data_IF_483198963953
#
_entry.id   IF_483198963953
#
_cell.length_a   1.000
_cell.length_b   1.000
_cell.length_c   1.000
_cell.angle_alpha   90.00
_cell.angle_beta   90.00
_cell.angle_gamma   90.00
#
_symmetry.space_group_name_H-M   'P 1'
#
loop_
_entity.id
_entity.type
_entity.pdbx_description
1 polymer ?
#
# COMPACT_ATOMS: atom_id res chain seq x y z
N UNK A 1 14.50 -15.65 11.06
CA UNK A 1 13.45 -14.53 10.58
C UNK A 1 12.45 -14.65 9.62
N UNK A 2 11.58 -14.94 9.59
CA UNK A 2 11.37 -14.48 8.00
C UNK A 2 11.44 -13.95 6.75
N UNK A 3 12.04 -14.58 5.76
CA UNK A 3 12.29 -14.33 4.64
C UNK A 3 11.27 -13.26 3.63
N UNK A 4 10.38 -13.82 3.66
CA UNK A 4 9.25 -14.00 2.62
C UNK A 4 8.27 -12.37 2.99
N UNK A 5 7.75 -11.27 2.19
CA UNK A 5 7.29 -10.08 2.19
C UNK A 5 6.12 -10.07 1.10
N UNK A 6 4.97 -9.88 1.37
CA UNK A 6 3.57 -10.32 0.32
C UNK A 6 3.30 -8.25 0.07
N UNK A 7 3.42 -8.38 -1.04
CA UNK A 7 2.56 -6.80 -1.88
C UNK A 7 1.63 -6.95 -2.56
N UNK A 8 0.64 -6.27 -2.26
CA UNK A 8 -0.80 -5.83 -2.99
C UNK A 8 -0.74 -4.85 -3.49
N UNK A 9 -0.30 -4.58 -4.52
CA UNK A 9 -0.16 -3.63 -5.60
C UNK A 9 1.30 -3.18 -5.65
N UNK A 10 2.46 -3.79 -6.08
CA UNK A 10 3.71 -4.72 -6.31
C UNK A 10 4.26 -4.09 -7.40
N UNK A 11 3.93 -3.04 -8.44
CA UNK A 11 4.61 -3.29 -9.74
C UNK A 11 4.33 -1.59 -10.23
N UNK A 12 3.78 -0.74 -9.36
CA UNK A 12 4.15 0.59 -9.74
C UNK A 12 4.20 1.62 -8.67
N UNK A 13 4.86 2.92 -8.80
CA UNK A 13 4.70 3.58 -7.26
C UNK A 13 5.67 3.33 -6.54
N UNK A 14 4.75 3.37 -5.06
CA UNK A 14 5.12 2.85 -3.63
C UNK A 14 5.44 1.43 -3.63
N UNK A 15 4.64 0.71 -3.86
CA UNK A 15 4.36 -0.55 -3.77
C UNK A 15 5.82 -1.48 -4.96
N UNK A 16 6.68 -0.81 -6.25
CA UNK A 16 7.34 -0.89 -6.60
C UNK A 16 8.41 -0.69 -5.86
N UNK A 17 9.21 0.24 -5.47
CA UNK A 17 9.80 1.24 -4.76
C UNK A 17 10.21 -0.13 -3.58
N UNK A 18 9.47 -0.10 -3.00
CA UNK A 18 9.22 -1.20 -1.77
C UNK A 18 9.74 -2.64 -2.56
N UNK A 19 9.05 -3.00 -3.36
CA UNK A 19 9.76 -4.20 -3.75
C UNK A 19 11.10 -4.51 -4.05
N UNK A 20 11.62 -3.89 -4.64
CA UNK A 20 13.74 -2.89 -5.03
C UNK A 20 13.90 -2.90 -3.68
N UNK A 21 13.66 -2.41 -3.33
CA UNK A 21 14.22 -2.05 -1.63
C UNK A 21 14.23 -3.04 -0.70
N UNK A 22 13.18 -3.81 -0.42
CA UNK A 22 12.92 -4.95 0.37
C UNK A 22 14.01 -6.49 -0.30
N UNK A 23 13.63 -6.19 -2.21
CA UNK A 23 14.68 -7.44 -2.57
C UNK A 23 16.35 -7.29 -2.52
N UNK A 24 16.50 -6.02 -2.49
CA UNK A 24 17.99 -5.25 -2.36
C UNK A 24 18.51 -5.60 -1.02
N UNK A 25 17.37 -6.16 0.19
CA UNK A 25 18.03 -6.20 1.71
C UNK A 25 17.86 -8.10 1.92
N UNK A 26 17.54 -8.56 0.74
CA UNK A 26 17.00 -9.92 1.10
C UNK A 26 16.22 -10.56 1.21
N UNK A 27 14.68 -9.94 0.85
CA UNK A 27 13.62 -10.67 1.16
C UNK A 27 13.17 -11.11 -0.13
N UNK A 28 12.89 -12.18 0.25
CA UNK A 28 11.59 -12.61 -1.49
C UNK A 28 10.59 -11.68 -1.19
N UNK A 29 10.22 -11.77 -2.37
CA UNK A 29 8.78 -10.58 -2.62
C UNK A 29 8.08 -11.73 -3.55
N UNK A 30 6.90 -11.61 -2.96
CA UNK A 30 5.49 -12.12 -3.51
C UNK A 30 4.61 -10.99 -3.67
N UNK A 31 4.14 -10.87 -4.97
CA UNK A 31 3.49 -9.51 -5.39
C UNK A 31 2.56 -9.74 -6.17
N UNK A 32 1.20 -8.75 -6.05
CA UNK A 32 -0.10 -8.76 -6.74
C UNK A 32 0.21 -7.34 -7.54
N UNK A 33 -0.27 -7.44 -8.62
CA UNK A 33 -1.14 -6.44 -9.31
C UNK A 33 -1.60 -6.94 -10.46
N UNK A 34 -2.47 -5.74 -10.69
CA UNK A 34 -3.38 -6.15 -11.86
C UNK A 34 -3.60 -4.60 -13.21
N UNK A 35 -2.50 -5.23 -14.16
CA UNK A 35 -2.03 -4.19 -15.22
C UNK A 35 -2.39 -4.74 -16.87
N UNK A 36 -2.97 -3.79 -17.72
CA UNK A 36 -3.16 -4.31 -18.45
C UNK A 36 -3.01 -3.04 -19.95
N UNK A 37 -2.63 -3.75 -21.00
CA UNK A 37 -2.05 -2.99 -21.81
C UNK A 37 -0.61 -2.23 -21.50
N UNK A 38 -0.03 -1.09 -21.64
CA UNK A 38 1.06 -0.12 -21.95
C UNK A 38 1.50 -0.30 -20.02
N UNK A 39 0.63 -0.67 -19.00
CA UNK A 39 0.70 -0.42 -17.58
C UNK A 39 1.39 -1.95 -17.62
N UNK A 40 1.38 -2.62 -18.06
CA UNK A 40 1.81 -4.63 -18.43
C UNK A 40 3.29 -4.36 -18.79
N UNK A 41 3.17 -3.26 -19.64
CA UNK A 41 5.42 -3.26 -19.88
C UNK A 41 6.11 -2.68 -18.61
N UNK A 42 5.67 -1.27 -18.21
CA UNK A 42 6.34 -0.73 -17.15
C UNK A 42 6.12 -2.01 -15.98
N UNK A 43 4.94 -2.70 -15.64
CA UNK A 43 5.32 -4.39 -14.75
C UNK A 43 6.20 -4.99 -14.67
N UNK A 44 6.38 -5.08 -15.86
CA UNK A 44 7.20 -6.23 -16.76
C UNK A 44 9.05 -5.83 -16.50
N UNK A 45 8.68 -4.43 -16.54
CA UNK A 45 10.41 -3.72 -16.38
C UNK A 45 10.59 -3.77 -15.08
N UNK A 46 9.86 -3.29 -13.89
CA UNK A 46 9.80 -3.33 -12.80
C UNK A 46 10.05 -4.30 -12.21
N UNK A 47 9.42 -5.64 -12.68
CA UNK A 47 9.45 -7.43 -12.48
C UNK A 47 11.08 -7.54 -12.45
N UNK A 48 11.58 -7.28 -13.70
CA UNK A 48 13.19 -7.54 -14.25
C UNK A 48 13.79 -6.92 -13.02
N UNK A 49 13.60 -5.74 -13.32
CA UNK A 49 14.30 -4.86 -12.33
C UNK A 49 14.93 -5.43 -10.77
N UNK A 50 13.41 -6.08 -10.15
CA UNK A 50 13.66 -6.80 -8.45
C UNK A 50 14.12 -8.01 -8.74
N UNK A 51 14.17 -8.54 -9.99
CA UNK A 51 14.66 -10.01 -10.46
C UNK A 51 16.12 -10.21 -10.59
N UNK A 52 16.92 -8.68 -11.04
CA UNK A 52 18.08 -8.33 -10.93
C UNK A 52 18.59 -8.54 -9.84
N UNK A 53 17.90 -7.34 -9.13
CA UNK A 53 18.24 -6.80 -7.82
C UNK A 53 18.65 -7.93 -6.38
N UNK A 54 17.24 -8.72 -7.04
CA UNK A 54 17.19 -9.66 -5.47
C UNK A 54 18.04 -11.04 -5.50
N UNK A 55 18.57 -11.13 -4.33
CA UNK A 55 19.60 -12.63 -4.35
C UNK A 55 18.51 -13.57 -3.81
N UNK A 56 16.61 -13.63 -3.54
CA UNK A 56 16.23 -14.36 -3.00
C UNK A 56 15.16 -14.83 -4.58
N UNK A 57 14.15 -15.34 -4.75
CA UNK A 57 12.86 -15.84 -5.76
C UNK A 57 11.86 -14.62 -5.49
N UNK A 58 11.73 -14.15 -6.45
CA UNK A 58 10.58 -13.00 -6.83
C UNK A 58 9.87 -13.77 -7.41
N UNK A 59 7.84 -13.80 -7.02
CA UNK A 59 7.02 -14.22 -7.86
C UNK A 59 5.37 -12.87 -7.99
N UNK A 60 5.67 -12.42 -9.03
CA UNK A 60 5.08 -12.23 -9.59
C UNK A 60 2.97 -12.45 -10.06
N UNK A 61 2.43 -11.67 -9.49
CA UNK A 61 0.74 -12.36 -10.39
C UNK A 61 0.11 -11.29 -10.56
N UNK A 62 -0.43 -11.17 -11.89
CA UNK A 62 -1.19 -10.34 -13.25
C UNK A 62 -2.56 -10.54 -12.77
N UNK A 63 -3.24 -10.55 -10.84
CA UNK A 63 -4.62 -10.97 -11.15
C UNK A 63 -5.13 -9.10 -9.56
N UNK A 64 -6.49 -9.08 -10.28
CA UNK A 64 -6.96 -8.60 -8.62
C UNK A 64 -7.02 -8.98 -7.49
N UNK A 65 -6.22 -8.32 -6.92
CA UNK A 65 -6.12 -8.68 -5.58
C UNK A 65 -6.76 -8.68 -4.59
N UNK A 66 -7.93 -7.67 -4.65
CA UNK A 66 -9.12 -7.69 -4.22
C UNK A 66 -10.14 -8.68 -4.14
N UNK A 67 -9.82 -9.58 -4.92
CA UNK A 67 -11.05 -10.63 -5.61
C UNK A 67 -11.26 -11.60 -4.59
N UNK A 68 -12.10 -12.05 -4.06
CA UNK A 68 -11.85 -13.54 -2.97
C UNK A 68 -11.88 -14.84 -3.87
N UNK A 69 -11.60 -15.31 -4.93
CA UNK A 69 -11.24 -15.96 -5.99
C UNK A 69 -10.00 -16.24 -6.30
N UNK A 70 -9.60 -14.51 -5.97
CA UNK A 70 -7.82 -14.46 -5.95
C UNK A 70 -7.30 -14.90 -5.01
N UNK A 71 -7.57 -14.68 -3.36
CA UNK A 71 -7.45 -14.91 -2.23
C UNK A 71 -7.51 -16.62 -2.02
N UNK A 72 -8.36 -17.29 -2.28
CA UNK A 72 -8.54 -18.86 -2.25
C UNK A 72 -7.84 -19.38 -3.27
N UNK A 73 -7.33 -18.63 -4.28
CA UNK A 73 -6.70 -19.28 -5.12
C UNK A 73 -5.02 -19.34 -4.76
N UNK A 74 -4.62 -18.51 -4.19
CA UNK A 74 -3.29 -18.05 -4.40
C UNK A 74 -2.93 -18.17 -2.33
N UNK A 75 -3.77 -17.76 -1.54
CA UNK A 75 -3.09 -18.38 -0.29
C UNK A 75 -3.17 -19.34 -0.32
N UNK A 76 -3.03 -20.75 -0.06
CA UNK A 76 -2.34 -21.96 -0.42
C UNK A 76 -0.78 -22.16 -1.22
N UNK A 77 -1.18 -20.84 -2.51
CA UNK A 77 0.38 -20.32 -3.42
C UNK A 77 1.18 -20.43 -2.60
N UNK A 78 1.05 -19.21 -1.64
CA UNK A 78 1.67 -18.37 -0.97
C UNK A 78 2.23 -19.17 0.68
N UNK A 79 1.79 -19.97 0.80
CA UNK A 79 1.77 -20.85 1.78
C UNK A 79 2.97 -22.10 1.38
N UNK A 80 2.71 -22.68 -0.38
CA UNK A 80 3.75 -23.77 -0.73
C UNK A 80 4.97 -23.01 -1.23
N UNK A 81 5.00 -21.54 -1.44
CA UNK A 81 6.47 -20.63 -1.82
C UNK A 81 7.42 -20.49 -0.86
N UNK A 82 6.33 -20.25 0.89
CA UNK A 82 7.24 -19.76 2.20
C UNK A 82 7.20 -21.11 2.68
N UNK A 83 7.01 -22.09 2.42
CA UNK A 83 6.93 -23.61 2.83
C UNK A 83 6.55 -23.48 4.17
N UNK A 84 5.34 -22.76 4.54
CA UNK A 84 4.73 -22.66 5.34
C UNK A 84 5.75 -21.17 6.55
N UNK A 85 6.05 -20.87 5.86
CA UNK A 85 7.37 -19.59 7.02
C UNK A 85 6.34 -18.69 6.84
N UNK A 86 6.07 -17.53 8.20
CA UNK A 86 5.11 -17.01 8.18
C UNK A 86 5.97 -15.52 7.22
N UNK A 87 4.79 -14.96 6.95
CA UNK A 87 5.52 -13.79 6.04
C UNK A 87 5.79 -12.62 7.10
N UNK A 88 7.09 -11.78 6.66
CA UNK A 88 7.58 -10.64 7.68
C UNK A 88 6.96 -9.33 7.49
N UNK A 89 6.06 -9.68 6.07
CA UNK A 89 5.17 -7.87 5.88
C UNK A 89 3.73 -8.41 4.97
N UNK A 90 2.78 -8.31 5.12
CA UNK A 90 1.89 -7.48 4.39
C UNK A 90 2.10 -6.01 4.01
N UNK A 91 2.12 -5.73 3.16
CA UNK A 91 1.58 -4.51 2.55
C UNK A 91 1.08 -4.44 1.42
N UNK A 92 -0.31 -3.46 1.95
CA UNK A 92 -1.61 -3.27 1.09
C UNK A 92 -1.02 -1.54 0.62
N UNK A 93 -0.47 -1.44 -0.86
CA UNK A 93 -0.20 -0.48 -1.94
C UNK A 93 -1.23 -0.36 -2.97
N UNK A 94 -2.54 -0.81 -3.30
CA UNK A 94 -3.21 -0.78 -4.09
C UNK A 94 -4.32 0.70 -4.54
N UNK A 95 -4.24 1.40 -5.32
CA UNK A 95 -4.76 2.93 -5.77
C UNK A 95 -5.26 2.29 -7.17
N UNK A 96 -6.36 1.89 -6.71
CA UNK A 96 -7.77 1.59 -7.85
C UNK A 96 -8.78 1.50 -6.82
N UNK A 97 -9.28 2.66 -7.54
CA UNK A 97 -10.93 3.58 -6.97
C UNK A 97 -11.45 4.57 -7.77
N UNK A 98 -12.67 4.97 -7.92
CA UNK A 98 -13.34 5.86 -8.24
C UNK A 98 -12.99 7.36 -7.86
N UNK A 99 -12.66 7.95 -8.35
CA UNK A 99 -12.71 9.61 -8.30
C UNK A 99 -13.88 10.44 -9.28
N UNK A 100 -14.48 10.72 -8.32
CA UNK A 100 -15.82 11.50 -9.09
C UNK A 100 -16.23 12.45 -7.59
N UNK A 101 -17.11 13.52 -7.74
CA UNK A 101 -17.69 13.99 -6.48
C UNK A 101 -19.20 13.59 -6.24
N UNK A 102 -19.20 13.70 -4.91
CA UNK A 102 -20.30 13.04 -4.11
C UNK A 102 -22.04 13.86 -4.58
N UNK A 103 -21.98 14.90 -5.30
CA UNK A 103 -22.75 15.76 -5.46
C UNK A 103 -22.57 16.58 -7.32
N UNK A 104 -23.48 16.56 -8.55
CA UNK A 104 -23.67 17.91 -9.21
C UNK A 104 -22.47 16.79 -10.31
N UNK A 105 -22.83 17.35 -11.72
CA UNK A 105 -22.71 16.38 -12.59
C UNK A 105 -23.11 14.79 -12.98
N UNK A 106 -21.94 13.85 -13.02
CA UNK A 106 -21.55 12.56 -12.61
C UNK A 106 -21.63 12.12 -10.82
N UNK A 107 -22.48 12.25 -10.01
CA UNK A 107 -22.06 11.56 -9.08
C UNK A 107 -21.63 10.27 -8.50
N UNK A 108 -21.19 9.75 -7.82
CA UNK A 108 -20.40 8.84 -7.38
C UNK A 108 -21.83 7.77 -7.14
N UNK A 109 -21.52 6.65 -8.12
CA UNK A 109 -22.76 5.71 -7.86
C UNK A 109 -22.50 4.52 -6.74
N UNK A 110 -23.79 4.41 -6.08
CA UNK A 110 -23.43 2.76 -4.86
C UNK A 110 -22.56 2.44 -5.50
N UNK A 111 -22.41 1.19 -6.64
CA UNK A 111 -21.30 0.42 -6.70
C UNK A 111 -19.73 0.95 -7.13
N UNK A 112 -19.78 1.96 -7.66
CA UNK A 112 -18.71 2.80 -7.50
C UNK A 112 -17.92 2.89 -6.02
N UNK A 113 -18.93 3.56 -5.00
CA UNK A 113 -18.41 3.57 -3.86
C UNK A 113 -18.08 2.27 -2.91
N UNK A 114 -18.87 1.28 -3.33
CA UNK A 114 -18.68 -0.08 -2.54
C UNK A 114 -17.80 -0.56 -3.37
N UNK A 115 -17.07 -0.71 -4.73
CA UNK A 115 -16.18 -0.96 -4.98
C UNK A 115 -14.91 -0.33 -4.90
N UNK A 116 -14.78 1.03 -4.27
CA UNK A 116 -14.01 1.60 -3.70
C UNK A 116 -13.18 1.69 -2.55
N UNK A 117 -14.19 1.35 -1.74
CA UNK A 117 -14.16 1.07 -0.44
C UNK A 117 -13.47 -0.44 -0.45
N UNK A 118 -14.03 -1.29 -0.96
CA UNK A 118 -13.66 -3.06 -0.93
C UNK A 118 -12.34 -2.87 -1.37
N UNK A 119 -11.80 -2.38 -2.51
CA UNK A 119 -10.51 -3.00 -3.35
C UNK A 119 -9.66 -1.99 -1.88
N UNK A 120 -9.81 -0.65 -1.94
CA UNK A 120 -8.68 0.25 -1.34
C UNK A 120 -8.93 0.54 0.60
N UNK A 121 -9.69 -0.42 1.05
CA UNK A 121 -9.94 -0.76 1.94
C UNK A 121 -10.04 -2.00 2.82
N UNK A 122 -11.50 -2.48 2.40
CA UNK A 122 -11.24 -3.94 3.31
C UNK A 122 -10.61 -5.11 2.73
N UNK A 123 -10.41 -5.03 1.70
CA UNK A 123 -9.32 -5.88 1.42
C UNK A 123 -8.55 -6.40 1.83
N UNK A 124 -7.47 -5.38 2.51
CA UNK A 124 -6.57 -5.55 3.69
C UNK A 124 -7.36 -6.37 5.04
N UNK A 125 -8.16 -6.77 5.24
CA UNK A 125 -8.81 -6.81 6.48
C UNK A 125 -8.97 -8.60 5.88
N UNK A 126 -9.57 -8.72 4.74
CA UNK A 126 -9.64 -9.80 4.30
C UNK A 126 -8.30 -10.62 3.97
N UNK A 127 -7.43 -9.73 3.42
CA UNK A 127 -6.00 -11.08 3.16
C UNK A 127 -5.50 -10.98 4.55
N UNK A 128 -5.52 -10.25 5.85
CA UNK A 128 -4.94 -10.46 7.32
C UNK A 128 -5.67 -11.55 7.60
N UNK A 129 -6.98 -11.57 7.66
CA UNK A 129 -7.98 -12.81 7.94
C UNK A 129 -7.56 -14.25 6.90
N UNK A 130 -7.31 -14.33 5.95
CA UNK A 130 -7.00 -15.38 5.62
C UNK A 130 -5.71 -15.71 5.32
N UNK A 131 -4.59 -14.83 6.26
CA UNK A 131 -3.05 -15.16 5.94
C UNK A 131 -2.85 -15.93 7.77
N UNK A 132 -3.73 -14.77 8.54
CA UNK A 132 -3.75 -15.21 10.07
C UNK A 132 -4.61 -16.67 9.85
N UNK A 133 -5.63 -17.02 9.42
CA UNK A 133 -6.43 -18.51 9.75
C UNK A 133 -5.48 -19.61 9.01
N UNK A 134 -4.07 -18.90 7.89
CA UNK A 134 -3.36 -20.40 7.58
C UNK A 134 -2.14 -20.57 8.43
N UNK A 135 -1.94 -19.69 9.24
CA UNK A 135 -0.47 -19.47 10.43
C UNK A 135 0.45 -18.85 9.23
N UNK A 136 -0.14 -18.03 8.35
CA UNK A 136 1.20 -17.05 7.54
C UNK A 136 1.68 -15.85 8.02
N UNK A 137 0.55 -15.37 9.20
CA UNK A 137 1.28 -14.04 10.39
C UNK A 137 1.36 -15.27 11.22
N UNK A 138 2.56 -14.00 12.05
CA UNK A 138 2.99 -14.69 13.38
C UNK A 138 3.62 -13.72 13.94
N UNK A 139 4.39 -13.58 15.48
CA UNK A 139 5.08 -12.78 15.93
C UNK A 139 6.33 -12.19 14.89
N UNK A 140 6.08 -11.07 14.54
CA UNK A 140 7.38 -10.09 14.26
C UNK A 140 6.59 -9.73 13.01
N UNK A 141 5.53 -10.61 12.28
CA UNK A 141 5.19 -10.01 11.40
C UNK A 141 4.35 -8.75 11.30
N UNK A 142 4.24 -7.91 10.02
CA UNK A 142 4.17 -6.18 10.00
C UNK A 142 2.70 -6.37 8.91
N UNK A 143 1.73 -5.62 9.22
CA UNK A 143 0.47 -5.20 8.12
C UNK A 143 1.22 -3.69 8.15
N UNK A 144 1.05 -3.60 6.87
CA UNK A 144 1.12 -1.94 6.63
C UNK A 144 -0.23 -1.72 5.45
N UNK A 145 -0.77 -0.85 5.86
CA UNK A 145 -1.56 -0.09 4.67
C UNK A 145 -1.01 1.45 4.09
N UNK A 146 -1.37 1.72 2.79
CA UNK A 146 -0.72 2.84 2.53
C UNK A 146 -2.07 3.90 2.36
N UNK A 147 -2.01 5.30 3.04
CA UNK A 147 -2.63 6.37 3.09
C UNK A 147 -2.40 7.43 2.46
N UNK A 148 -2.97 8.37 2.79
CA UNK A 148 -2.48 9.77 2.06
C UNK A 148 -3.31 10.98 2.71
N UNK A 149 -3.02 12.08 2.84
CA UNK A 149 -3.67 13.38 3.47
C UNK A 149 -4.90 13.57 3.28
N UNK A 150 -5.57 12.87 1.71
CA UNK A 150 -6.75 13.50 1.21
C UNK A 150 -7.80 12.40 2.25
N UNK A 151 -7.19 11.50 3.27
CA UNK A 151 -8.21 10.70 4.34
C UNK A 151 -8.98 12.11 5.30
N UNK A 152 -8.53 13.32 5.67
CA UNK A 152 -9.26 14.49 6.48
C UNK A 152 -8.64 15.65 5.80
N UNK A 153 -8.28 15.77 4.13
CA UNK A 153 -9.08 16.91 3.75
C UNK A 153 -9.53 16.48 2.68
N UNK A 154 -10.47 17.50 2.15
CA UNK A 154 -11.72 17.59 1.49
C UNK A 154 -11.05 18.00 -0.12
N UNK A 155 -10.90 16.68 -0.90
CA UNK A 155 -10.09 17.26 -2.48
C UNK A 155 -11.57 17.03 -3.52
N UNK A 156 -11.94 18.12 -4.87
CA UNK A 156 -12.23 17.75 -5.54
C UNK A 156 -12.19 16.00 -6.42
N UNK A 157 -13.36 15.45 -6.18
CA UNK A 157 -13.45 14.11 -7.39
C UNK A 157 -12.84 12.90 -6.01
N UNK A 158 -12.09 13.60 -4.82
CA UNK A 158 -11.05 12.68 -3.76
C UNK A 158 -12.41 11.94 -2.86
N UNK A 159 -13.06 12.21 -2.76
CA UNK A 159 -14.50 11.90 -1.99
C UNK A 159 -14.49 10.21 -1.43
N UNK A 160 -14.56 9.88 -2.80
CA UNK A 160 -14.66 8.20 -2.31
C UNK A 160 -13.40 7.03 -2.11
N UNK A 161 -12.28 7.94 -2.27
CA UNK A 161 -11.32 7.34 -2.08
C UNK A 161 -10.63 7.65 -0.82
N UNK A 162 -11.38 9.28 -0.02
CA UNK A 162 -10.79 9.24 0.89
C UNK A 162 -11.77 8.36 1.95
N UNK A 163 -13.18 8.42 2.07
CA UNK A 163 -13.80 6.97 2.60
C UNK A 163 -13.12 5.86 2.39
N UNK A 164 -12.78 4.98 1.83
CA UNK A 164 -11.70 4.21 1.16
C UNK A 164 -10.59 3.80 2.67
N UNK A 165 -9.86 5.16 2.46
CA UNK A 165 -8.69 4.83 3.05
C UNK A 165 -8.63 5.24 5.01
N UNK A 166 -9.78 6.06 5.26
CA UNK A 166 -10.32 6.56 6.77
C UNK A 166 -10.90 4.55 6.78
N UNK A 167 -11.56 3.80 5.94
CA UNK A 167 -12.08 2.32 6.57
C UNK A 167 -10.69 1.86 6.20
N UNK A 168 -9.38 1.56 6.06
CA UNK A 168 -8.40 0.76 6.22
C UNK A 168 -7.56 1.42 7.58
N UNK A 169 -7.86 2.56 7.43
CA UNK A 169 -7.13 3.05 9.18
C UNK A 169 -7.52 2.38 9.70
N UNK A 170 -8.80 2.64 10.03
CA UNK A 170 -9.90 1.97 10.95
C UNK A 170 -9.69 0.50 11.25
N UNK A 171 -9.50 -0.09 9.81
CA UNK A 171 -9.28 -1.96 9.74
C UNK A 171 -7.81 -1.92 10.53
N UNK A 172 -6.89 -0.98 9.67
CA UNK A 172 -5.34 -1.33 10.59
C UNK A 172 -5.26 -0.96 11.71
N UNK A 173 -6.19 -0.07 12.36
CA UNK A 173 -5.89 0.08 14.27
C UNK A 173 -6.57 -1.01 15.03
N UNK A 174 -7.54 -2.00 14.29
CA UNK A 174 -8.52 -2.63 14.84
C UNK A 174 -7.25 -4.04 14.44
N UNK A 175 -6.84 -4.05 13.55
CA UNK A 175 -6.11 -5.48 13.18
C UNK A 175 -5.15 -5.21 14.53
N UNK A 176 -4.24 -4.16 14.54
CA UNK A 176 -2.95 -4.28 15.91
C UNK A 176 -3.80 -4.26 17.07
N UNK A 177 -4.64 -3.94 17.24
CA UNK A 177 -5.28 -4.01 18.61
C UNK A 177 -5.48 -5.48 19.06
N UNK A 178 -6.41 -6.35 17.88
CA UNK A 178 -6.95 -7.87 18.19
C UNK A 178 -5.61 -8.36 18.02
N UNK A 179 -4.62 -8.44 17.35
CA UNK A 179 -3.57 -9.74 17.17
C UNK A 179 -1.75 -8.96 17.66
N UNK A 180 -2.26 -7.72 18.28
CA UNK A 180 -1.15 -7.28 18.98
C UNK A 180 -0.60 -8.12 20.49
N UNK A 181 -1.60 -8.65 21.03
CA UNK A 181 -0.76 -9.97 22.23
C UNK A 181 -0.07 -11.30 21.12
N UNK A 182 -0.35 -11.48 19.57
CA UNK A 182 0.42 -12.29 19.36
C UNK A 182 2.06 -11.54 18.96
N UNK A 183 2.51 -10.67 18.71
CA UNK A 183 3.29 -9.90 18.53
C UNK A 183 3.07 -9.41 17.31
N UNK A 184 2.30 -9.28 16.40
CA UNK A 184 1.75 -8.74 15.21
C UNK A 184 1.65 -7.46 15.36
N UNK A 185 1.90 -6.41 14.46
CA UNK A 185 1.64 -5.03 14.48
C UNK A 185 0.85 -4.83 13.24
N UNK A 186 0.28 -3.80 13.22
CA UNK A 186 -0.33 -2.83 12.27
C UNK A 186 -0.61 -1.34 12.20
N UNK A 187 0.06 -0.96 10.98
CA UNK A 187 0.23 0.49 11.08
C UNK A 187 -0.34 1.10 9.67
N UNK A 188 -0.43 1.96 9.25
CA UNK A 188 -0.89 3.06 8.67
C UNK A 188 0.50 4.20 8.10
N UNK A 189 1.11 3.71 6.68
CA UNK A 189 1.84 4.86 6.90
C UNK A 189 0.93 5.53 5.19
N UNK A 190 1.26 7.08 5.70
CA UNK A 190 1.00 8.39 4.77
C UNK A 190 1.64 8.86 4.24
N UNK A 191 1.68 8.54 2.55
CA UNK A 191 2.72 9.34 1.84
C UNK A 191 2.53 10.63 1.77
N UNK A 192 2.80 11.91 1.06
CA UNK A 192 2.82 12.84 0.64
C UNK A 192 2.37 12.84 -0.65
N UNK A 193 1.97 13.90 -1.36
CA UNK A 193 1.99 14.16 -2.78
C UNK A 193 3.10 13.49 -3.93
N UNK A 194 3.36 12.61 -4.50
CA UNK A 194 4.56 11.57 -4.93
C UNK A 194 3.96 11.96 -6.53
N UNK A 195 4.70 12.17 -7.68
CA UNK A 195 4.71 12.35 -8.98
C UNK A 195 4.22 10.84 -9.39
N UNK A 196 3.59 9.92 -9.03
CA UNK A 196 3.01 8.95 -9.79
C UNK A 196 2.00 8.49 -10.64
N UNK A 197 2.23 7.92 -11.39
CA UNK A 197 0.74 7.31 -11.99
C UNK A 197 -0.36 7.49 -11.78
N UNK A 198 -0.59 7.03 -10.41
CA UNK A 198 -1.68 6.88 -9.57
C UNK A 198 -2.10 8.38 -9.40
N UNK A 199 -1.20 9.41 -9.23
CA UNK A 199 -1.60 11.20 -8.68
C UNK A 199 -2.19 11.61 -10.71
N UNK A 200 -1.23 11.19 -11.47
CA UNK A 200 -2.18 11.59 -13.15
C UNK A 200 -3.53 11.21 -12.87
N UNK A 201 -3.83 10.18 -12.21
CA UNK A 201 -5.13 9.78 -12.65
C UNK A 201 -6.51 10.29 -11.72
N UNK A 202 -5.67 10.78 -10.67
CA UNK A 202 -6.41 11.49 -9.99
C UNK A 202 -7.09 12.76 -10.11
N UNK A 203 -6.39 13.53 -11.14
CA UNK A 203 -6.21 14.92 -11.19
C UNK A 203 -5.42 15.40 -12.56
N UNK A 204 -6.14 16.09 -13.68
CA UNK A 204 -5.45 16.52 -14.83
C UNK A 204 -4.67 17.58 -14.49
N UNK A 205 -4.93 18.19 -12.92
CA UNK A 205 -4.13 19.28 -12.28
C UNK A 205 -2.68 19.10 -12.06
N UNK A 206 -2.64 17.45 -11.88
CA UNK A 206 -1.25 17.21 -10.89
C UNK A 206 -0.12 18.13 -10.95
N UNK A 207 -0.01 18.43 -12.29
CA UNK A 207 1.86 19.45 -12.06
C UNK A 207 1.19 21.08 -11.23
N UNK A 208 0.17 21.29 -11.12
CA UNK A 208 -0.29 22.28 -10.22
C UNK A 208 -0.12 22.17 -8.82
N UNK A 209 -0.60 20.55 -8.67
CA UNK A 209 -0.57 20.10 -7.59
C UNK A 209 0.86 19.80 -6.37
N UNK A 210 1.87 19.40 -7.40
CA UNK A 210 3.54 19.08 -7.62
C UNK A 210 4.11 20.55 -6.91
N UNK A 211 3.67 21.41 -7.86
CA UNK A 211 3.72 22.67 -7.76
C UNK A 211 3.48 23.76 -6.43
N UNK A 212 2.77 23.65 -6.01
CA UNK A 212 1.89 24.17 -4.51
C UNK A 212 2.93 23.17 -3.28
N UNK A 213 2.70 21.64 -3.38
CA UNK A 213 3.73 20.68 -2.78
C UNK A 213 5.30 21.05 -1.90
N UNK A 214 5.50 21.55 -3.22
CA UNK A 214 6.97 21.94 -3.17
C UNK A 214 7.45 23.66 -2.62
N UNK A 215 5.69 24.34 -2.47
CA UNK A 215 6.21 25.53 -1.83
C UNK A 215 5.85 24.87 -0.53
N UNK A 216 4.77 24.38 0.13
CA UNK A 216 4.29 24.29 1.31
C UNK A 216 4.91 23.27 1.75
N UNK A 217 5.52 22.10 1.44
CA UNK A 217 6.39 21.15 1.96
C UNK A 217 7.89 22.27 2.77
N UNK A 218 8.25 21.52 3.92
CA UNK A 218 9.65 22.35 4.48
C UNK A 218 10.79 21.75 4.32
N UNK A 219 10.92 20.34 3.13
CA UNK A 219 11.94 20.01 2.61
C UNK A 219 12.14 20.22 1.08
N UNK A 220 10.70 21.30 0.81
CA UNK A 220 10.79 21.78 -0.83
C UNK A 220 10.51 20.73 -1.71
N UNK A 221 10.11 19.79 -1.62
CA UNK A 221 9.82 18.62 -2.54
C UNK A 221 9.09 18.15 -2.45
N UNK A 222 8.42 16.92 -2.85
CA UNK A 222 7.30 15.95 -3.04
C UNK A 222 7.99 14.98 -2.80
N UNK A 223 6.89 13.68 -1.98
CA UNK A 223 7.34 12.51 -1.60
C UNK A 223 7.98 12.10 -2.97
N UNK A 224 8.92 11.07 -2.82
CA UNK A 224 9.70 10.22 -3.95
C UNK A 224 9.10 8.67 -3.16
N UNK A 225 9.24 7.98 -4.11
CA UNK A 225 8.37 6.33 -3.93
C UNK A 225 9.67 5.73 -3.09
N UNK A 226 10.79 5.99 -3.43
CA UNK A 226 11.93 5.46 -1.95
C UNK A 226 11.80 6.20 -0.86
N UNK A 227 10.71 7.16 -0.38
CA UNK A 227 10.97 7.74 1.03
C UNK A 227 10.15 6.48 1.44
N UNK A 228 9.02 6.73 0.84
CA UNK A 228 8.41 5.26 1.76
C UNK A 228 8.62 3.87 1.66
N UNK A 229 9.35 3.87 0.52
CA UNK A 229 10.16 2.13 1.13
C UNK A 229 10.77 2.12 2.18
N UNK A 230 11.88 3.09 2.14
CA UNK A 230 12.66 3.42 3.38
C UNK A 230 11.94 3.33 5.07
N UNK A 231 10.55 4.12 5.22
CA UNK A 231 10.06 4.16 5.96
C UNK A 231 9.60 2.71 6.22
N UNK A 232 8.77 1.88 5.06
CA UNK A 232 8.62 0.64 5.31
C UNK A 232 9.32 -0.58 6.11
N UNK A 233 10.80 -0.29 5.40
CA UNK A 233 12.27 -1.22 5.56
C UNK A 233 12.43 -0.92 7.15
N UNK A 234 12.26 0.45 7.16
CA UNK A 234 12.40 0.72 8.95
C UNK A 234 11.93 -0.12 9.80
N UNK A 235 9.99 0.11 9.42
CA UNK A 235 9.09 -0.74 10.12
C UNK A 235 9.36 -1.85 10.13
N UNK A 236 10.11 -2.50 9.77
CA UNK A 236 10.59 -3.94 9.69
C UNK A 236 11.18 -4.37 10.56
N UNK A 237 11.96 -3.81 10.95
CA UNK A 237 12.83 -3.21 12.06
C UNK A 237 12.58 -4.24 13.41
N UNK A 238 13.56 -4.58 14.10
CA UNK A 238 12.76 -5.40 15.61
C UNK A 238 13.24 -4.10 16.23
N UNK A 239 13.52 -2.60 15.95
CA UNK A 239 13.81 -1.45 16.96
C UNK A 239 12.14 -0.83 16.62
N UNK A 240 11.54 -1.43 15.92
CA UNK A 240 9.92 -1.07 15.53
C UNK A 240 8.82 -1.27 16.12
N UNK A 241 9.20 -2.62 16.88
CA UNK A 241 8.08 -3.70 17.24
C UNK A 241 7.26 -2.52 18.41
N UNK A 242 6.97 -1.56 18.92
CA UNK A 242 6.74 -0.85 19.66
C UNK A 242 5.64 -0.01 19.07
N UNK A 243 5.98 -0.11 17.85
CA UNK A 243 4.98 0.77 16.85
C UNK A 243 3.94 0.32 16.78
N UNK A 244 2.57 0.32 17.18
CA UNK A 244 1.95 -0.21 16.44
C UNK A 244 0.21 0.75 16.73
N UNK A 245 -0.92 0.25 15.47
CA UNK A 245 -2.10 1.11 15.68
C UNK A 245 -1.76 2.79 15.22
N UNK A 246 -0.69 2.67 14.47
CA UNK A 246 -0.17 4.51 14.37
C UNK A 246 -0.33 4.54 12.90
N UNK A 247 -0.53 6.08 12.61
CA UNK A 247 -0.24 6.27 11.70
C UNK A 247 0.89 7.15 11.29
N UNK A 248 1.99 6.97 10.28
CA UNK A 248 3.30 7.00 10.41
C UNK A 248 3.95 7.93 8.88
N UNK A 249 3.84 9.50 9.39
CA UNK A 249 3.62 10.00 8.43
C UNK A 249 5.61 10.01 7.80
N UNK A 250 5.34 10.04 6.19
CA UNK A 250 6.02 9.83 5.41
C UNK A 250 5.86 11.28 4.59
N UNK A 251 5.82 12.02 4.47
CA UNK A 251 5.29 13.56 3.46
C UNK A 251 6.45 14.43 4.02
N UNK A 252 7.52 14.25 4.71
CA UNK A 252 8.59 15.51 5.27
C UNK A 252 7.69 16.86 5.63
N UNK A 253 7.06 16.27 6.61
CA UNK A 253 5.79 17.86 7.21
C UNK A 253 4.95 18.22 6.06
N UNK A 254 4.89 17.90 5.05
CA UNK A 254 3.69 18.37 4.08
C UNK A 254 2.31 18.38 4.76
N UNK A 255 1.79 17.75 5.47
CA UNK A 255 0.30 17.33 5.93
C UNK A 255 0.19 18.23 7.07
N UNK A 256 1.46 18.76 7.76
CA UNK A 256 1.39 19.67 9.07
C UNK A 256 1.90 21.06 8.86
N UNK A 257 2.34 21.38 7.73
CA UNK A 257 2.92 23.10 7.51
C UNK A 257 1.43 23.28 6.77
N UNK A 258 1.54 24.71 7.40
CA UNK A 258 0.79 25.75 6.65
C UNK A 258 1.55 26.31 5.93
N UNK A 259 0.40 27.39 5.08
CA UNK A 259 1.06 27.96 3.93
C UNK A 259 0.67 29.57 5.10
N UNK A 260 1.62 30.32 5.21
CA UNK A 260 1.57 31.69 5.68
C UNK A 260 1.62 32.56 3.96
#
# INVERSE_FOLDING_TARGET
>A
MSKWVLLLGGSTGHGAATAKKLASEGYGIIAFHFDRGEAKKIANETIQEVNQISKNKCYYFNTNAASEKTMDKYIPKIKEITNGEPLKLLLHSIAFGTTTNFFGGKPVTQRQMDMTVHVMGNSLLYWTQNLHGEGLLSKGSRIIGLTSEGNYLAMEGYGPVSVAKVAMEAIVRQIGWELGCEGITANSVQAGITPTRALTKITDNWEHWVKNTRKRNPMKRTTEPKDVANVISLLLLPEADFINCSIVYCDGGESRSGTI
#
